data_IF_835533653181
#
_entry.id   IF_835533653181
#
_cell.length_a   1.000
_cell.length_b   1.000
_cell.length_c   1.000
_cell.angle_alpha   90.00
_cell.angle_beta   90.00
_cell.angle_gamma   90.00
#
_symmetry.space_group_name_H-M   'P 1'
#
loop_
_entity.id
_entity.type
_entity.pdbx_description
1 polymer ?
#
# COMPACT_ATOMS: atom_id res chain seq x y z
N UNK A 1 9.01 11.73 -10.86
CA UNK A 1 8.04 10.93 -11.41
C UNK A 1 9.01 9.51 -11.53
N UNK A 2 9.42 8.34 -11.19
CA UNK A 2 10.24 7.48 -11.81
C UNK A 2 9.20 6.34 -12.86
N UNK A 3 9.38 6.86 -14.18
CA UNK A 3 8.65 6.29 -14.91
C UNK A 3 8.95 4.45 -15.14
N UNK A 4 8.03 3.53 -14.44
CA UNK A 4 7.85 2.14 -14.46
C UNK A 4 7.99 0.96 -13.25
N UNK A 5 8.56 1.97 -12.41
CA UNK A 5 8.41 1.42 -11.31
C UNK A 5 6.92 0.65 -10.81
N UNK A 6 6.83 -0.73 -10.14
CA UNK A 6 5.68 -1.45 -9.48
C UNK A 6 6.21 -1.92 -8.37
N UNK A 7 5.12 -2.40 -7.46
CA UNK A 7 5.11 -2.98 -5.80
C UNK A 7 4.78 -4.18 -6.74
N UNK A 8 5.40 -4.97 -6.01
CA UNK A 8 5.20 -6.89 -6.17
C UNK A 8 4.90 -7.41 -4.64
N UNK A 9 3.49 -7.94 -4.59
CA UNK A 9 3.53 -8.52 -3.58
C UNK A 9 3.83 -10.29 -3.16
N UNK A 10 5.16 -9.94 -2.55
CA UNK A 10 6.19 -10.77 -2.62
C UNK A 10 5.80 -11.96 -1.34
N UNK A 11 5.16 -11.39 -0.62
CA UNK A 11 4.19 -12.51 0.45
C UNK A 11 3.35 -11.93 1.51
N UNK A 12 2.20 -12.59 1.62
CA UNK A 12 0.88 -12.15 2.15
C UNK A 12 0.54 -13.24 3.30
N UNK A 13 -0.10 -12.41 4.21
CA UNK A 13 -1.10 -13.19 5.33
C UNK A 13 -2.06 -12.80 5.44
N UNK A 14 -3.38 -13.61 5.43
CA UNK A 14 -4.82 -13.53 5.30
C UNK A 14 -5.31 -13.82 6.66
N UNK A 15 -6.07 -13.61 7.67
CA UNK A 15 -6.76 -14.14 8.14
C UNK A 15 -7.91 -15.38 7.73
N UNK A 16 -7.89 -16.11 8.42
CA UNK A 16 -8.99 -16.91 7.49
C UNK A 16 -10.54 -16.21 7.24
N UNK A 17 -11.45 -16.48 6.36
CA UNK A 17 -12.40 -15.47 5.80
C UNK A 17 -11.92 -14.24 5.11
N UNK A 18 -10.24 -13.62 5.17
CA UNK A 18 -9.97 -12.77 4.43
C UNK A 18 -9.83 -13.46 3.45
N UNK A 19 -10.51 -12.78 1.73
CA UNK A 19 -9.62 -13.21 0.41
C UNK A 19 -7.99 -12.36 0.32
N UNK A 20 -7.28 -13.43 -0.03
CA UNK A 20 -5.47 -12.69 0.13
C UNK A 20 -5.31 -12.30 -1.30
N UNK A 21 -5.07 -11.40 -1.37
CA UNK A 21 -4.55 -10.44 -2.60
C UNK A 21 -3.21 -11.09 -3.35
N UNK A 22 -2.32 -11.85 -2.93
CA UNK A 22 -1.37 -11.96 -3.10
C UNK A 22 -0.84 -12.33 -4.79
N UNK A 23 -2.03 -12.65 -5.81
CA UNK A 23 -2.17 -13.12 -7.37
C UNK A 23 -2.81 -11.47 -7.50
N UNK A 24 -3.58 -10.94 -6.96
CA UNK A 24 -4.07 -9.93 -7.76
C UNK A 24 -3.05 -8.38 -7.83
N UNK A 25 -2.66 -8.36 -6.46
CA UNK A 25 -1.43 -7.09 -5.96
C UNK A 25 0.06 -7.63 -6.87
N UNK A 26 -0.24 -7.71 -7.80
CA UNK A 26 0.85 -7.74 -9.27
C UNK A 26 1.26 -6.87 -9.36
N UNK A 27 2.88 -6.13 -9.65
CA UNK A 27 3.13 -5.05 -10.55
C UNK A 27 2.18 -3.70 -10.54
N UNK A 28 1.58 -3.37 -9.00
CA UNK A 28 1.01 -2.17 -8.95
C UNK A 28 1.72 -1.01 -9.25
N UNK A 29 1.27 -0.07 -10.00
CA UNK A 29 2.18 1.05 -10.20
C UNK A 29 2.38 1.95 -9.10
N UNK A 30 4.03 2.00 -8.63
CA UNK A 30 4.57 2.72 -7.55
C UNK A 30 3.78 4.24 -6.97
N UNK A 31 3.01 4.69 -8.04
CA UNK A 31 2.80 5.87 -7.65
C UNK A 31 1.24 6.07 -7.29
N UNK A 32 0.11 4.84 -7.12
CA UNK A 32 -0.46 4.18 -6.31
C UNK A 32 -0.54 4.48 -4.76
N UNK A 33 0.48 4.53 -4.47
CA UNK A 33 1.21 4.39 -2.95
C UNK A 33 2.01 5.82 -2.44
N UNK A 34 1.96 6.80 -3.30
CA UNK A 34 2.96 8.13 -3.85
C UNK A 34 3.02 8.42 -1.87
N UNK A 35 1.90 8.93 -1.46
CA UNK A 35 1.67 9.28 -0.35
C UNK A 35 2.57 8.47 0.97
N UNK A 36 2.47 7.29 0.85
CA UNK A 36 2.88 5.94 1.62
C UNK A 36 4.72 6.12 1.64
N UNK A 37 4.83 6.59 0.00
CA UNK A 37 6.49 6.65 -0.14
C UNK A 37 6.99 7.95 0.63
N UNK A 38 6.49 9.08 0.40
CA UNK A 38 6.79 10.47 1.27
C UNK A 38 6.96 10.09 2.57
N UNK A 39 5.91 9.38 3.07
CA UNK A 39 6.74 9.11 4.39
C UNK A 39 7.69 8.39 4.72
N UNK A 40 7.78 7.13 4.21
CA UNK A 40 8.84 6.22 3.58
C UNK A 40 10.48 6.78 3.24
N UNK A 41 10.27 7.72 3.07
CA UNK A 41 11.46 8.52 2.60
C UNK A 41 11.98 9.19 3.80
N UNK A 42 11.47 9.65 4.75
CA UNK A 42 11.83 10.28 6.40
C UNK A 42 12.10 8.92 7.17
N UNK A 43 11.70 7.65 6.43
CA UNK A 43 12.09 6.79 7.81
C UNK A 43 10.40 6.90 8.65
N UNK A 44 9.64 7.18 8.13
CA UNK A 44 8.09 7.27 9.09
C UNK A 44 7.52 5.90 8.57
N UNK A 45 6.10 5.87 9.30
CA UNK A 45 5.21 5.04 9.24
C UNK A 45 3.98 5.97 8.50
N UNK A 46 3.51 5.20 7.55
CA UNK A 46 2.25 5.94 6.99
C UNK A 46 0.67 5.51 8.16
N UNK A 47 0.00 5.76 8.52
CA UNK A 47 -0.90 5.68 9.36
C UNK A 47 -2.48 6.13 8.80
N UNK A 48 -3.21 5.70 8.32
CA UNK A 48 -4.50 5.45 7.82
C UNK A 48 -5.69 4.85 9.26
N UNK A 49 -6.13 6.15 9.43
CA UNK A 49 -7.21 5.60 11.24
C UNK A 49 -8.60 5.55 10.11
N UNK A 50 -8.73 5.69 9.12
CA UNK A 50 -10.16 5.86 8.05
C UNK A 50 -9.75 5.55 6.74
N UNK A 51 -11.02 5.34 5.69
CA UNK A 51 -10.49 5.01 4.21
C UNK A 51 -10.48 6.76 3.82
N UNK A 52 -11.15 7.69 4.41
CA UNK A 52 -11.30 9.18 3.66
C UNK A 52 -10.53 9.67 3.90
N UNK A 53 -9.55 9.56 4.45
CA UNK A 53 -7.91 10.15 4.53
C UNK A 53 -7.52 9.70 3.27
N UNK A 54 -7.77 8.63 2.48
CA UNK A 54 -7.25 8.13 1.18
C UNK A 54 -7.89 9.28 -0.01
N UNK A 55 -9.19 9.91 0.26
CA UNK A 55 -10.36 10.39 -0.45
C UNK A 55 -9.75 11.35 -1.70
N UNK A 56 -9.70 11.50 -2.88
CA UNK A 56 -8.50 11.89 -3.82
C UNK A 56 -7.53 11.75 -4.26
N UNK A 57 -6.34 10.22 -3.61
CA UNK A 57 -5.44 9.77 -4.01
C UNK A 57 -5.67 8.46 -5.17
N UNK A 58 -5.16 7.88 -5.57
CA UNK A 58 -5.10 6.59 -6.10
C UNK A 58 -5.24 5.55 -5.91
N UNK A 59 -4.50 5.37 -4.48
CA UNK A 59 -4.86 4.47 -3.61
C UNK A 59 -6.20 4.07 -2.78
N UNK A 60 -7.00 4.72 -3.21
CA UNK A 60 -8.56 5.10 -2.29
C UNK A 60 -9.15 3.65 -2.92
N UNK A 61 -8.85 3.89 -4.50
CA UNK A 61 -9.98 2.87 -5.27
C UNK A 61 -9.49 1.17 -5.16
N UNK A 62 -8.19 1.35 -5.05
CA UNK A 62 -7.66 0.06 -4.50
C UNK A 62 -8.00 -0.69 -3.24
N UNK A 63 -7.73 0.13 -1.87
CA UNK A 63 -8.33 -0.03 -0.71
C UNK A 63 -9.73 0.09 -0.58
N UNK A 64 -10.52 0.53 -1.58
CA UNK A 64 -11.98 0.30 -1.28
C UNK A 64 -12.04 -1.61 -1.83
N UNK A 65 -11.47 -1.96 -3.02
CA UNK A 65 -11.96 -2.93 -3.79
C UNK A 65 -11.50 -3.98 -2.52
N UNK A 66 -10.91 -3.74 -1.34
CA UNK A 66 -10.26 -4.87 -0.87
C UNK A 66 -10.97 -4.69 0.51
N UNK A 67 -11.88 -3.94 0.91
CA UNK A 67 -12.71 -3.86 1.77
C UNK A 67 -11.73 -3.31 3.01
N UNK A 68 -10.44 -2.43 2.59
CA UNK A 68 -9.74 -1.86 4.05
C UNK A 68 -10.41 -0.48 4.22
N UNK A 69 -10.67 -0.77 5.49
CA UNK A 69 -10.95 0.63 6.47
C UNK A 69 -9.95 1.29 6.92
N UNK A 70 -8.74 0.42 7.31
CA UNK A 70 -7.27 0.73 8.54
C UNK A 70 -6.21 0.56 7.65
N UNK A 71 -5.27 1.42 7.39
CA UNK A 71 -3.89 0.62 7.30
C UNK A 71 -2.95 1.34 8.01
N UNK A 72 -1.40 0.55 8.06
CA UNK A 72 -0.75 0.40 8.77
C UNK A 72 0.30 0.40 7.91
N UNK A 73 1.51 1.31 7.46
CA UNK A 73 2.45 0.72 6.56
C UNK A 73 3.46 1.32 6.80
N UNK A 74 4.58 0.44 6.71
CA UNK A 74 5.99 0.57 7.66
C UNK A 74 7.25 0.17 6.63
N UNK A 75 8.23 1.17 6.41
CA UNK A 75 9.11 0.94 5.45
C UNK A 75 9.99 -0.02 5.86
N UNK A 76 10.31 -1.62 5.01
CA UNK A 76 11.51 -2.09 5.54
C UNK A 76 12.51 -2.00 3.95
N UNK A 77 13.84 -1.29 4.83
CA UNK A 77 14.91 -0.44 4.06
C UNK A 77 16.02 -2.13 4.67
N UNK A 78 16.68 -2.61 3.68
CA UNK A 78 18.18 -3.00 3.65
C UNK A 78 18.79 -2.24 4.36
N UNK A 79 19.54 -2.49 5.40
CA UNK A 79 20.82 -1.46 5.90
C UNK A 79 21.68 -1.97 4.46
N UNK A 80 22.45 -0.44 4.04
CA UNK A 80 23.09 -0.63 3.64
C UNK A 80 24.83 -1.00 3.28
#
# INVERSE_FOLDING_TARGET
>A
MENGKTLQNTYEYASDGVVPQIDNLQSVPIDVISVWMESFEKDEVYFMSNIEQENGFESYGMLQEQDVDRLLAVPLKREK
#
